data_IF_272724290546
#
_entry.id   IF_272724290546
#
_cell.length_a   1.000
_cell.length_b   1.000
_cell.length_c   1.000
_cell.angle_alpha   90.00
_cell.angle_beta   90.00
_cell.angle_gamma   90.00
#
_symmetry.space_group_name_H-M   'P 1'
#
loop_
_entity.id
_entity.type
_entity.pdbx_description
1 polymer ?
2 non-polymer ?
3 non-polymer ?
4 non-polymer ?
5 non-polymer ?
6 water ?
#
# COMPACT_ATOMS: atom_id res chain seq x y z
N UNK A 17 -9.67 -12.71 5.75
CA UNK A 17 -9.20 -11.75 4.71
C UNK A 17 -8.03 -10.90 5.25
N UNK A 18 -8.31 -9.94 6.11
CA UNK A 18 -7.25 -9.29 6.85
C UNK A 18 -7.75 -9.08 8.28
N UNK A 19 -7.43 -10.02 9.17
CA UNK A 19 -8.08 -10.07 10.49
C UNK A 19 -7.26 -9.39 11.56
N UNK A 20 -6.14 -8.78 11.17
CA UNK A 20 -5.15 -8.28 12.11
C UNK A 20 -4.38 -7.09 11.55
N UNK A 21 -5.04 -5.96 11.50
CA UNK A 21 -4.51 -4.82 10.74
C UNK A 21 -3.70 -3.93 11.65
N UNK A 22 -2.55 -3.46 11.17
CA UNK A 22 -1.77 -2.48 11.94
C UNK A 22 -1.86 -1.09 11.30
N UNK A 23 -2.43 -0.12 12.02
CA UNK A 23 -2.44 1.23 11.51
C UNK A 23 -1.34 2.04 12.19
N UNK A 24 -0.48 2.60 11.36
CA UNK A 24 0.58 3.48 11.76
C UNK A 24 0.00 4.89 11.87
N UNK A 25 -0.08 5.32 13.13
CA UNK A 25 -0.54 6.63 13.53
C UNK A 25 0.45 7.72 13.08
N UNK A 26 -0.06 8.79 12.49
CA UNK A 26 0.79 9.88 12.09
C UNK A 26 0.77 10.90 13.22
N UNK A 27 1.92 11.07 13.88
CA UNK A 27 2.01 11.95 15.07
C UNK A 27 1.82 13.45 14.75
N UNK A 28 2.02 13.84 13.49
CA UNK A 28 2.10 15.25 13.09
C UNK A 28 0.76 15.91 12.89
N UNK A 29 -0.35 15.24 13.21
CA UNK A 29 -1.70 15.77 12.97
C UNK A 29 -2.77 14.95 13.64
N UNK A 30 -3.93 15.56 13.88
CA UNK A 30 -5.02 14.88 14.59
C UNK A 30 -5.79 13.82 13.79
N UNK A 31 -6.38 14.23 12.68
CA UNK A 31 -6.99 13.27 11.73
C UNK A 31 -6.08 12.11 11.22
N UNK A 32 -6.62 10.90 11.26
CA UNK A 32 -5.84 9.70 10.92
C UNK A 32 -6.45 8.93 9.74
N UNK A 33 -6.22 9.35 8.46
CA UNK A 33 -6.90 8.61 7.37
C UNK A 33 -6.62 7.10 7.39
N UNK A 34 -5.43 6.68 7.83
CA UNK A 34 -5.09 5.25 7.85
C UNK A 34 -5.98 4.50 8.82
N UNK A 35 -6.23 5.08 9.99
CA UNK A 35 -7.21 4.50 10.92
C UNK A 35 -8.65 4.54 10.34
N UNK A 36 -9.05 5.65 9.73
CA UNK A 36 -10.36 5.76 9.09
C UNK A 36 -10.52 4.66 8.00
N UNK A 37 -9.51 4.50 7.17
CA UNK A 37 -9.50 3.36 6.26
C UNK A 37 -9.64 2.03 6.99
N UNK A 38 -8.97 1.87 8.14
CA UNK A 38 -8.99 0.58 8.85
C UNK A 38 -10.39 0.26 9.36
N UNK A 39 -11.11 1.30 9.78
CA UNK A 39 -12.44 1.13 10.33
C UNK A 39 -13.39 0.81 9.19
N UNK A 40 -13.29 1.58 8.12
CA UNK A 40 -14.03 1.32 6.89
C UNK A 40 -13.97 -0.15 6.52
N UNK A 41 -12.75 -0.68 6.45
CA UNK A 41 -12.50 -2.09 6.20
C UNK A 41 -13.11 -3.02 7.26
N UNK A 42 -12.86 -2.72 8.53
CA UNK A 42 -13.30 -3.60 9.58
C UNK A 42 -14.77 -3.90 9.44
N UNK A 43 -15.56 -2.82 9.30
CA UNK A 43 -17.00 -2.96 9.28
C UNK A 43 -17.52 -3.70 8.07
N UNK A 44 -16.63 -3.99 7.13
CA UNK A 44 -16.98 -4.79 5.96
C UNK A 44 -16.35 -6.21 5.91
N UNK A 45 -15.12 -6.37 6.40
CA UNK A 45 -14.39 -7.67 6.32
C UNK A 45 -13.99 -8.26 7.68
N UNK A 46 -14.37 -7.56 8.77
CA UNK A 46 -13.99 -7.90 10.17
C UNK A 46 -12.52 -7.62 10.44
N UNK A 47 -12.01 -8.24 11.50
CA UNK A 47 -10.57 -8.17 11.77
C UNK A 47 -10.31 -7.12 12.82
N UNK A 48 -9.25 -7.34 13.61
CA UNK A 48 -8.84 -6.44 14.70
C UNK A 48 -7.91 -5.37 14.14
N UNK A 49 -7.79 -4.27 14.88
CA UNK A 49 -6.95 -3.14 14.48
C UNK A 49 -6.01 -2.74 15.63
N UNK A 50 -4.70 -2.76 15.40
CA UNK A 50 -3.79 -2.11 16.34
C UNK A 50 -3.40 -0.71 15.86
N UNK A 51 -3.81 0.32 16.58
CA UNK A 51 -3.37 1.68 16.27
C UNK A 51 -2.02 2.00 16.95
N UNK A 52 -0.97 2.01 16.13
CA UNK A 52 0.40 1.89 16.59
C UNK A 52 1.11 3.17 16.30
N UNK A 53 1.83 3.65 17.29
CA UNK A 53 2.57 4.91 17.17
C UNK A 53 3.93 4.81 17.87
N UNK A 54 5.02 4.72 17.09
CA UNK A 54 6.31 4.81 17.76
C UNK A 54 6.71 6.28 17.90
N UNK A 55 7.22 6.67 19.06
CA UNK A 55 7.75 8.03 19.27
C UNK A 55 9.05 8.04 20.04
N UNK A 56 9.54 9.24 20.21
CA UNK A 56 10.83 9.44 20.82
C UNK A 56 10.98 10.95 21.01
N UNK A 57 11.81 11.34 21.97
CA UNK A 57 12.34 12.68 22.00
C UNK A 57 13.86 12.50 22.23
N UNK A 58 14.67 12.86 21.23
CA UNK A 58 16.12 12.66 21.27
C UNK A 58 16.70 13.24 22.55
N UNK A 59 16.03 14.29 23.04
CA UNK A 59 16.39 14.87 24.32
C UNK A 59 16.35 13.78 25.41
N UNK A 60 15.90 12.58 25.03
CA UNK A 60 15.86 11.39 25.92
C UNK A 60 17.24 10.75 26.12
N UNK A 61 18.17 11.08 25.23
CA UNK A 61 19.56 10.65 25.39
C UNK A 61 20.48 11.78 25.85
N UNK A 62 20.08 13.04 25.63
CA UNK A 62 20.88 14.19 26.04
C UNK A 62 20.61 14.46 27.52
N UNK A 64 24.06 12.09 30.15
CA UNK A 64 24.05 12.67 31.49
C UNK A 64 23.82 14.19 31.42
N UNK A 65 22.67 14.59 30.88
CA UNK A 65 22.21 15.98 31.02
C UNK A 65 20.86 15.97 31.80
N UNK A 66 20.10 14.87 31.71
CA UNK A 66 18.82 14.72 32.43
C UNK A 66 18.86 13.62 33.51
N UNK A 67 18.09 13.79 34.60
CA UNK A 67 18.00 12.75 35.64
C UNK A 67 17.48 11.39 35.12
N UNK A 68 17.88 10.29 35.79
CA UNK A 68 17.27 9.02 35.37
C UNK A 68 15.76 9.08 35.53
N UNK A 69 15.31 9.55 36.70
CA UNK A 69 13.90 9.77 37.00
C UNK A 69 13.20 10.64 35.98
N UNK A 70 13.90 11.70 35.56
CA UNK A 70 13.42 12.69 34.57
C UNK A 70 13.27 12.10 33.15
N UNK A 71 14.26 11.31 32.74
CA UNK A 71 14.20 10.55 31.52
C UNK A 71 12.95 9.67 31.51
N UNK A 72 12.70 9.00 32.63
CA UNK A 72 11.54 8.14 32.76
C UNK A 72 10.23 8.95 32.70
N UNK A 73 10.15 10.04 33.49
CA UNK A 73 8.91 10.84 33.58
C UNK A 73 8.53 11.46 32.23
N UNK A 74 9.56 11.83 31.47
CA UNK A 74 9.36 12.31 30.13
C UNK A 74 8.90 11.15 29.23
N UNK A 75 9.63 10.04 29.28
CA UNK A 75 9.28 8.87 28.46
C UNK A 75 7.88 8.31 28.78
N UNK A 76 7.55 8.24 30.07
CA UNK A 76 6.31 7.64 30.47
C UNK A 76 5.19 8.61 30.18
N UNK A 77 5.49 9.90 30.36
CA UNK A 77 4.54 10.98 30.15
C UNK A 77 4.15 11.17 28.69
N UNK A 78 5.08 10.93 27.80
CA UNK A 78 4.74 10.96 26.40
C UNK A 78 3.89 9.77 25.96
N UNK A 79 4.24 8.56 26.44
CA UNK A 79 3.42 7.37 26.16
C UNK A 79 1.93 7.60 26.54
N UNK A 80 1.69 7.98 27.79
CA UNK A 80 0.34 8.23 28.35
C UNK A 80 -0.46 9.31 27.57
N UNK A 81 0.20 10.40 27.25
CA UNK A 81 -0.43 11.53 26.56
C UNK A 81 -0.84 11.22 25.12
N UNK A 82 0.06 10.62 24.36
CA UNK A 82 -0.28 10.17 23.02
C UNK A 82 -1.42 9.13 23.03
N UNK A 83 -1.33 8.12 23.93
CA UNK A 83 -2.39 7.11 24.11
C UNK A 83 -3.76 7.76 24.27
N UNK A 84 -3.88 8.71 25.19
CA UNK A 84 -5.15 9.43 25.40
C UNK A 84 -5.55 10.25 24.16
N UNK A 85 -4.57 10.81 23.47
CA UNK A 85 -4.80 11.59 22.25
C UNK A 85 -5.36 10.69 21.12
N UNK A 86 -4.67 9.58 20.88
CA UNK A 86 -5.12 8.54 19.95
C UNK A 86 -6.58 8.13 20.33
N UNK A 87 -6.85 7.91 21.64
CA UNK A 87 -8.16 7.48 22.10
C UNK A 87 -9.18 8.56 21.84
N UNK A 88 -8.76 9.82 21.97
CA UNK A 88 -9.63 10.95 21.61
C UNK A 88 -9.98 10.97 20.09
N UNK A 89 -8.99 10.77 19.23
CA UNK A 89 -9.22 10.67 17.79
C UNK A 89 -10.20 9.55 17.44
N UNK A 90 -10.02 8.41 18.10
CA UNK A 90 -10.67 7.14 17.85
C UNK A 90 -11.95 6.92 18.67
N UNK A 91 -12.29 7.85 19.56
CA UNK A 91 -13.40 7.60 20.53
C UNK A 91 -14.67 7.01 19.85
N UNK A 92 -15.11 7.60 18.74
CA UNK A 92 -16.35 7.18 18.07
C UNK A 92 -16.32 5.73 17.58
N UNK A 93 -15.15 5.35 17.06
CA UNK A 93 -14.87 3.99 16.64
C UNK A 93 -14.83 3.01 17.83
N UNK A 94 -14.40 3.47 19.01
CA UNK A 94 -14.34 2.59 20.16
C UNK A 94 -15.74 2.44 20.73
N UNK A 95 -16.43 3.57 20.90
CA UNK A 95 -17.78 3.66 21.46
C UNK A 95 -18.74 2.90 20.53
N UNK A 96 -18.46 2.98 19.23
CA UNK A 96 -19.14 2.19 18.22
C UNK A 96 -18.82 0.72 18.40
N UNK A 97 -17.79 0.40 19.19
CA UNK A 97 -17.46 -0.99 19.46
C UNK A 97 -16.48 -1.62 18.48
N UNK A 98 -15.76 -0.79 17.73
CA UNK A 98 -14.69 -1.28 16.86
C UNK A 98 -13.50 -1.73 17.74
N UNK A 99 -13.00 -2.96 17.50
CA UNK A 99 -11.95 -3.57 18.34
C UNK A 99 -10.55 -2.99 18.04
N UNK A 100 -10.20 -1.89 18.70
CA UNK A 100 -8.94 -1.18 18.42
C UNK A 100 -7.99 -1.20 19.63
N UNK A 101 -6.82 -1.79 19.48
CA UNK A 101 -5.82 -1.80 20.51
C UNK A 101 -4.82 -0.67 20.23
N UNK A 102 -4.58 0.19 21.22
CA UNK A 102 -3.64 1.32 21.11
C UNK A 102 -2.28 0.97 21.69
N UNK A 103 -1.23 1.05 20.84
CA UNK A 103 0.11 0.77 21.27
C UNK A 103 0.96 1.93 20.82
N UNK A 104 1.40 2.69 21.83
CA UNK A 104 2.40 3.71 21.63
C UNK A 104 3.67 3.16 22.22
N UNK A 105 4.75 3.16 21.47
CA UNK A 105 6.04 2.68 21.97
C UNK A 105 7.17 3.66 21.67
N UNK A 106 8.23 3.54 22.46
CA UNK A 106 9.40 4.42 22.46
C UNK A 106 10.47 3.69 21.66
N UNK A 107 10.93 4.35 20.61
CA UNK A 107 11.80 3.74 19.62
C UNK A 107 12.24 4.90 18.75
N UNK A 108 13.51 4.93 18.36
CA UNK A 108 14.05 6.06 17.61
C UNK A 108 13.94 5.87 16.09
N UNK A 109 13.70 4.62 15.64
CA UNK A 109 13.61 4.22 14.21
C UNK A 109 12.24 3.67 13.88
N UNK A 110 11.32 4.54 13.46
CA UNK A 110 9.94 4.16 13.25
C UNK A 110 9.78 2.98 12.32
N UNK A 111 10.54 2.91 11.23
CA UNK A 111 10.25 1.84 10.24
C UNK A 111 10.67 0.48 10.83
N UNK A 112 11.73 0.50 11.64
CA UNK A 112 12.21 -0.68 12.32
C UNK A 112 11.21 -1.07 13.40
N UNK A 113 10.79 -0.08 14.19
CA UNK A 113 9.74 -0.29 15.18
C UNK A 113 8.52 -0.97 14.49
N UNK A 114 8.12 -0.41 13.38
CA UNK A 114 6.90 -0.84 12.73
C UNK A 114 7.02 -2.29 12.29
N UNK A 115 8.18 -2.64 11.72
CA UNK A 115 8.43 -3.95 11.15
C UNK A 115 8.63 -5.00 12.22
N UNK A 116 9.22 -4.60 13.33
CA UNK A 116 9.27 -5.46 14.49
C UNK A 116 7.85 -5.68 15.05
N UNK A 117 6.99 -4.65 15.05
CA UNK A 117 5.63 -4.87 15.57
C UNK A 117 4.83 -5.90 14.73
N UNK A 118 4.88 -5.71 13.41
CA UNK A 118 4.35 -6.63 12.42
C UNK A 118 4.73 -8.08 12.68
N UNK A 119 6.04 -8.33 12.87
CA UNK A 119 6.52 -9.65 13.11
C UNK A 119 6.00 -10.11 14.48
N UNK A 120 6.16 -9.27 15.51
CA UNK A 120 5.71 -9.67 16.85
C UNK A 120 4.22 -10.00 16.84
N UNK A 121 3.38 -9.08 16.35
CA UNK A 121 1.93 -9.22 16.42
C UNK A 121 1.31 -9.97 15.26
N UNK A 122 2.15 -10.65 14.47
CA UNK A 122 1.82 -11.19 13.14
C UNK A 122 0.70 -10.44 12.45
N UNK A 123 0.98 -9.20 12.07
CA UNK A 123 -0.03 -8.40 11.40
C UNK A 123 -0.06 -8.79 9.92
N UNK A 124 -1.26 -8.91 9.37
CA UNK A 124 -1.41 -9.36 8.01
C UNK A 124 -1.62 -8.19 7.05
N UNK A 125 -1.74 -6.98 7.59
CA UNK A 125 -1.85 -5.75 6.78
C UNK A 125 -1.31 -4.55 7.55
N UNK A 126 -0.51 -3.70 6.88
CA UNK A 126 -0.12 -2.47 7.46
C UNK A 126 -0.76 -1.35 6.67
N UNK A 127 -1.41 -0.42 7.39
CA UNK A 127 -1.99 0.79 6.79
C UNK A 127 -1.30 2.03 7.35
N UNK A 128 -0.99 2.97 6.48
CA UNK A 128 -0.23 4.14 6.85
C UNK A 128 -0.58 5.27 5.88
N UNK A 129 -0.72 6.50 6.38
CA UNK A 129 -1.18 7.61 5.53
C UNK A 129 0.00 8.15 4.68
N UNK A 130 -0.26 8.48 3.42
CA UNK A 130 0.67 9.27 2.64
C UNK A 130 -0.08 10.53 2.10
N UNK A 131 0.63 11.63 2.06
CA UNK A 131 0.02 12.87 1.79
C UNK A 131 0.15 13.23 0.32
N UNK A 132 -0.95 13.72 -0.23
CA UNK A 132 -0.91 14.33 -1.54
C UNK A 132 -1.23 15.78 -1.40
N UNK A 133 -0.27 16.63 -1.74
CA UNK A 133 -0.38 18.06 -1.44
C UNK A 133 -1.42 18.71 -2.34
N UNK A 134 -1.55 18.19 -3.58
CA UNK A 134 -2.39 18.74 -4.62
C UNK A 134 -2.91 17.58 -5.51
N UNK A 135 -4.11 17.74 -6.04
CA UNK A 135 -4.74 16.71 -6.84
C UNK A 135 -3.93 16.47 -8.13
N UNK A 136 -3.28 17.53 -8.63
CA UNK A 136 -2.45 17.37 -9.81
C UNK A 136 -1.18 16.55 -9.58
N UNK A 137 -0.74 16.37 -8.33
CA UNK A 137 0.60 15.79 -8.08
C UNK A 137 0.63 14.37 -7.52
N UNK A 138 1.85 13.87 -7.42
CA UNK A 138 2.12 12.54 -6.89
C UNK A 138 2.04 12.59 -5.36
N UNK A 139 1.53 11.50 -4.81
CA UNK A 139 1.51 11.24 -3.39
C UNK A 139 2.96 11.25 -2.92
N UNK A 140 3.20 11.87 -1.75
CA UNK A 140 4.53 12.03 -1.20
C UNK A 140 4.82 10.79 -0.35
N UNK A 141 5.81 9.99 -0.77
CA UNK A 141 6.25 8.88 0.09
C UNK A 141 7.48 9.26 0.84
N UNK A 142 7.40 9.13 2.15
CA UNK A 142 8.53 9.57 2.97
C UNK A 142 9.67 8.53 2.91
N UNK A 143 10.79 8.79 3.59
CA UNK A 143 11.80 7.74 3.70
C UNK A 143 11.28 6.53 4.45
N UNK A 144 10.53 6.76 5.54
CA UNK A 144 9.91 5.69 6.33
C UNK A 144 8.97 4.85 5.46
N UNK A 145 8.09 5.52 4.73
CA UNK A 145 7.23 4.86 3.75
C UNK A 145 8.08 3.92 2.85
N UNK A 146 9.13 4.44 2.23
CA UNK A 146 9.99 3.63 1.38
C UNK A 146 10.59 2.42 2.02
N UNK A 147 11.04 2.55 3.26
CA UNK A 147 11.64 1.45 4.02
C UNK A 147 10.59 0.41 4.32
N UNK A 148 9.37 0.83 4.62
CA UNK A 148 8.27 -0.09 4.83
C UNK A 148 7.99 -0.88 3.58
N UNK A 149 7.76 -0.15 2.48
CA UNK A 149 7.35 -0.73 1.21
C UNK A 149 8.36 -1.77 0.80
N UNK A 150 9.64 -1.47 0.99
CA UNK A 150 10.71 -2.37 0.60
C UNK A 150 10.88 -3.58 1.54
N UNK A 151 10.52 -3.43 2.81
CA UNK A 151 11.08 -4.35 3.80
C UNK A 151 10.02 -5.02 4.69
N UNK A 152 8.84 -4.42 4.77
CA UNK A 152 7.81 -4.95 5.61
C UNK A 152 7.27 -6.30 5.06
N UNK A 153 7.29 -7.38 5.87
CA UNK A 153 6.83 -8.70 5.38
C UNK A 153 5.34 -8.72 4.96
N UNK A 154 4.45 -8.16 5.77
CA UNK A 154 3.03 -8.07 5.44
C UNK A 154 2.77 -7.11 4.27
N UNK A 155 1.58 -7.22 3.65
CA UNK A 155 1.20 -6.20 2.65
C UNK A 155 1.10 -4.80 3.28
N UNK A 156 1.34 -3.76 2.46
CA UNK A 156 1.41 -2.38 2.94
C UNK A 156 0.48 -1.52 2.07
N UNK A 157 -0.49 -0.91 2.74
CA UNK A 157 -1.47 -0.10 2.09
C UNK A 157 -1.23 1.37 2.41
N UNK A 158 -0.76 2.12 1.44
CA UNK A 158 -0.56 3.55 1.63
C UNK A 158 -1.85 4.29 1.29
N UNK A 159 -2.36 5.07 2.25
CA UNK A 159 -3.72 5.66 2.23
C UNK A 159 -3.50 7.14 2.03
N UNK A 160 -3.78 7.52 0.81
CA UNK A 160 -3.73 8.87 0.36
C UNK A 160 -4.79 9.63 1.23
N UNK A 161 -4.49 10.88 1.58
CA UNK A 161 -5.35 11.69 2.44
C UNK A 161 -6.31 12.59 1.69
N UNK A 162 -6.69 12.18 0.50
CA UNK A 162 -7.67 12.91 -0.28
C UNK A 162 -8.84 11.98 -0.46
N UNK A 163 -9.98 12.50 -0.86
CA UNK A 163 -11.10 11.56 -0.99
C UNK A 163 -10.88 10.38 -1.97
N UNK A 164 -11.51 9.23 -1.69
CA UNK A 164 -11.57 8.09 -2.62
C UNK A 164 -12.44 8.47 -3.83
N UNK A 165 -11.92 8.32 -5.06
CA UNK A 165 -12.75 8.74 -6.22
C UNK A 165 -14.07 7.98 -6.23
N UNK A 166 -15.15 8.62 -6.69
CA UNK A 166 -16.50 8.05 -6.66
C UNK A 166 -16.58 6.92 -7.67
N UNK A 167 -16.91 5.72 -7.18
CA UNK A 167 -16.85 4.50 -8.00
C UNK A 167 -15.42 4.08 -8.38
N UNK A 168 -14.43 4.57 -7.66
CA UNK A 168 -13.03 4.27 -7.94
C UNK A 168 -12.74 2.79 -8.09
N UNK A 169 -11.80 2.48 -8.96
CA UNK A 169 -11.55 1.10 -9.31
C UNK A 169 -10.27 0.64 -8.60
N UNK A 170 -10.01 -0.66 -8.54
CA UNK A 170 -8.70 -1.16 -8.16
C UNK A 170 -7.97 -1.58 -9.44
N UNK A 171 -6.75 -1.09 -9.61
CA UNK A 171 -5.89 -1.47 -10.76
C UNK A 171 -4.73 -2.33 -10.26
N UNK A 172 -4.60 -3.55 -10.78
CA UNK A 172 -3.54 -4.51 -10.45
C UNK A 172 -2.50 -4.63 -11.62
N UNK A 173 -1.23 -4.28 -11.37
CA UNK A 173 -0.16 -4.43 -12.38
C UNK A 173 0.24 -5.89 -12.38
N UNK A 174 0.27 -6.52 -13.54
CA UNK A 174 0.68 -7.91 -13.58
C UNK A 174 1.86 -7.97 -14.55
N UNK A 175 2.72 -8.96 -14.32
CA UNK A 175 3.87 -9.19 -15.14
C UNK A 175 3.54 -10.18 -16.26
N UNK A 176 3.85 -9.85 -17.52
CA UNK A 176 3.47 -10.75 -18.64
C UNK A 176 4.56 -11.43 -19.47
N UNK A 177 5.82 -11.36 -19.03
CA UNK A 177 6.95 -11.93 -19.82
C UNK A 177 7.79 -13.00 -19.09
N UNK A 181 7.39 -17.70 -15.69
CA UNK A 181 8.19 -18.84 -15.26
C UNK A 181 7.87 -19.37 -13.83
N UNK A 182 7.81 -18.48 -12.85
CA UNK A 182 7.24 -18.77 -11.54
C UNK A 182 6.63 -17.45 -11.14
N UNK A 183 6.86 -16.47 -12.03
CA UNK A 183 6.20 -15.17 -12.01
C UNK A 183 4.71 -15.40 -12.15
N UNK A 184 4.36 -16.58 -12.66
CA UNK A 184 2.99 -17.01 -12.77
C UNK A 184 2.31 -17.04 -11.40
N UNK A 185 2.97 -17.67 -10.42
CA UNK A 185 2.40 -17.77 -9.07
C UNK A 185 2.21 -16.42 -8.40
N UNK A 186 3.19 -15.54 -8.52
CA UNK A 186 3.16 -14.19 -7.94
C UNK A 186 2.00 -13.36 -8.47
N UNK A 187 1.90 -13.29 -9.81
CA UNK A 187 0.70 -12.79 -10.50
C UNK A 187 -0.64 -13.35 -9.94
N UNK A 188 -0.69 -14.69 -9.77
CA UNK A 188 -1.89 -15.36 -9.25
C UNK A 188 -2.24 -14.89 -7.84
N UNK A 189 -1.23 -14.72 -6.98
CA UNK A 189 -1.48 -14.30 -5.63
C UNK A 189 -2.08 -12.91 -5.70
N UNK A 190 -1.39 -12.04 -6.42
CA UNK A 190 -1.83 -10.67 -6.53
C UNK A 190 -3.31 -10.54 -6.95
N UNK A 191 -3.71 -11.25 -8.01
CA UNK A 191 -5.05 -11.13 -8.54
C UNK A 191 -6.08 -11.79 -7.58
N UNK A 192 -5.74 -12.98 -7.06
CA UNK A 192 -6.55 -13.65 -6.06
C UNK A 192 -6.89 -12.71 -4.89
N UNK A 193 -5.87 -12.25 -4.18
CA UNK A 193 -6.06 -11.42 -3.00
C UNK A 193 -6.81 -10.10 -3.34
N UNK A 194 -6.47 -9.44 -4.45
CA UNK A 194 -7.19 -8.19 -4.79
C UNK A 194 -8.67 -8.43 -5.03
N UNK A 195 -8.99 -9.54 -5.70
CA UNK A 195 -10.35 -9.88 -6.03
C UNK A 195 -11.15 -10.26 -4.78
N UNK A 196 -10.57 -11.07 -3.90
CA UNK A 196 -11.30 -11.46 -2.69
C UNK A 196 -11.60 -10.21 -1.81
N UNK A 197 -10.70 -9.25 -1.81
CA UNK A 197 -10.91 -8.01 -1.08
C UNK A 197 -11.93 -7.06 -1.73
N UNK A 198 -11.78 -6.78 -3.04
CA UNK A 198 -12.67 -5.87 -3.78
C UNK A 198 -14.12 -6.35 -3.74
N UNK A 199 -14.28 -7.66 -3.63
CA UNK A 199 -15.58 -8.29 -3.67
C UNK A 199 -16.25 -8.21 -2.30
N UNK A 200 -15.48 -8.27 -1.22
CA UNK A 200 -16.10 -8.06 0.11
C UNK A 200 -16.07 -6.60 0.54
N UNK A 201 -15.29 -5.78 -0.16
CA UNK A 201 -15.34 -4.32 0.05
C UNK A 201 -16.08 -3.50 -1.06
N UNK A 202 -17.38 -3.43 -0.91
CA UNK A 202 -18.19 -2.62 -1.80
C UNK A 202 -18.14 -3.06 -3.28
N UNK A 203 -17.62 -4.24 -3.55
CA UNK A 203 -17.53 -4.71 -4.93
C UNK A 203 -16.84 -3.69 -5.80
N UNK A 204 -15.71 -3.21 -5.35
CA UNK A 204 -14.87 -2.40 -6.21
C UNK A 204 -14.47 -3.22 -7.46
N UNK A 205 -14.67 -2.64 -8.63
CA UNK A 205 -14.32 -3.31 -9.83
C UNK A 205 -12.80 -3.33 -9.92
N UNK A 206 -12.26 -4.50 -10.25
CA UNK A 206 -10.82 -4.77 -10.34
C UNK A 206 -10.39 -4.73 -11.80
N UNK A 207 -9.32 -4.02 -12.14
CA UNK A 207 -8.77 -4.13 -13.51
C UNK A 207 -7.36 -4.69 -13.47
N UNK A 208 -6.89 -5.30 -14.56
CA UNK A 208 -5.49 -5.78 -14.69
C UNK A 208 -4.84 -5.00 -15.80
N UNK A 209 -3.56 -4.69 -15.63
CA UNK A 209 -2.78 -4.10 -16.68
C UNK A 209 -1.44 -4.81 -16.79
N UNK A 210 -0.99 -5.07 -18.03
CA UNK A 210 0.40 -5.39 -18.37
C UNK A 210 0.86 -4.38 -19.43
N UNK A 211 2.00 -3.73 -19.20
CA UNK A 211 2.59 -2.86 -20.20
C UNK A 211 3.68 -3.64 -20.93
N UNK A 212 3.74 -3.54 -22.24
CA UNK A 212 4.91 -4.05 -22.95
C UNK A 212 5.72 -2.89 -23.48
N UNK A 213 7.06 -3.01 -23.39
CA UNK A 213 8.00 -2.03 -23.91
C UNK A 213 7.99 -2.02 -25.42
N UNK A 214 7.97 -0.85 -26.06
CA UNK A 214 8.27 -0.77 -27.50
C UNK A 214 9.72 -0.27 -27.61
N UNK A 215 10.50 -0.88 -28.50
CA UNK A 215 11.95 -0.57 -28.61
C UNK A 215 12.10 0.88 -29.03
N UNK A 216 12.85 1.69 -28.23
CA UNK A 216 13.09 3.08 -28.55
C UNK A 216 13.44 3.25 -30.02
N UNK A 217 12.94 4.33 -30.61
CA UNK A 217 13.22 4.65 -32.02
C UNK A 217 14.73 4.68 -32.19
N UNK A 218 15.42 5.03 -31.10
CA UNK A 218 16.90 5.07 -30.97
C UNK A 218 17.59 3.71 -31.16
N UNK A 219 17.14 2.70 -30.42
CA UNK A 219 17.64 1.32 -30.46
C UNK A 219 17.31 0.69 -31.81
N UNK A 220 16.13 1.04 -32.37
CA UNK A 220 15.70 0.62 -33.71
C UNK A 220 16.80 0.35 -34.74
N UNK A 221 17.64 1.34 -35.06
CA UNK A 221 18.62 1.24 -36.18
C UNK A 221 19.70 0.14 -36.11
N UNK A 222 19.71 -0.62 -35.01
CA UNK A 222 20.61 -1.76 -34.84
C UNK A 222 20.11 -2.93 -35.68
N UNK A 228 11.69 -3.20 -38.18
CA UNK A 228 10.78 -4.32 -37.91
C UNK A 228 9.65 -4.02 -36.90
N UNK A 229 8.51 -3.52 -37.39
CA UNK A 229 7.26 -3.42 -36.57
C UNK A 229 6.43 -4.75 -36.54
N UNK A 230 7.10 -5.85 -36.90
CA UNK A 230 6.62 -7.19 -36.61
C UNK A 230 6.76 -7.44 -35.10
N UNK A 231 7.90 -7.00 -34.55
CA UNK A 231 8.15 -6.90 -33.11
C UNK A 231 6.90 -6.49 -32.36
N UNK A 232 6.30 -5.39 -32.80
CA UNK A 232 5.18 -4.76 -32.11
C UNK A 232 3.97 -5.69 -31.96
N UNK A 233 3.46 -6.16 -33.09
CA UNK A 233 2.33 -7.06 -33.16
C UNK A 233 2.65 -8.36 -32.45
N UNK A 234 3.85 -8.89 -32.68
CA UNK A 234 4.26 -10.14 -32.07
C UNK A 234 4.33 -10.04 -30.57
N UNK A 235 4.89 -8.97 -30.03
CA UNK A 235 5.00 -8.85 -28.57
C UNK A 235 3.64 -8.61 -27.96
N UNK A 236 2.87 -7.75 -28.63
CA UNK A 236 1.49 -7.51 -28.26
C UNK A 236 0.73 -8.85 -28.18
N UNK A 237 0.89 -9.69 -29.20
CA UNK A 237 0.47 -11.09 -29.18
C UNK A 237 0.75 -11.93 -27.93
N UNK A 238 2.02 -12.18 -27.60
CA UNK A 238 2.32 -12.94 -26.38
C UNK A 238 1.59 -12.41 -25.15
N UNK A 239 1.61 -11.10 -24.98
CA UNK A 239 1.11 -10.49 -23.76
C UNK A 239 -0.37 -10.66 -23.66
N UNK A 240 -1.05 -10.63 -24.79
CA UNK A 240 -2.49 -10.84 -24.82
C UNK A 240 -2.79 -12.28 -24.43
N UNK A 241 -1.98 -13.19 -24.95
CA UNK A 241 -2.16 -14.58 -24.59
C UNK A 241 -2.00 -14.79 -23.08
N UNK A 242 -0.92 -14.22 -22.52
CA UNK A 242 -0.60 -14.28 -21.10
C UNK A 242 -1.67 -13.62 -20.25
N UNK A 243 -2.17 -12.47 -20.70
CA UNK A 243 -3.26 -11.82 -20.01
C UNK A 243 -4.55 -12.69 -19.96
N UNK A 244 -4.95 -13.24 -21.09
CA UNK A 244 -6.14 -14.05 -21.18
C UNK A 244 -6.04 -15.28 -20.25
N UNK A 245 -4.91 -15.99 -20.32
CA UNK A 245 -4.69 -17.21 -19.53
C UNK A 245 -5.01 -16.87 -18.09
N UNK A 246 -4.44 -15.77 -17.64
CA UNK A 246 -4.59 -15.26 -16.28
C UNK A 246 -6.03 -14.79 -15.96
N UNK A 247 -6.51 -13.81 -16.71
CA UNK A 247 -7.88 -13.32 -16.62
C UNK A 247 -8.81 -14.51 -16.35
N UNK A 248 -8.63 -15.55 -17.17
CA UNK A 248 -9.46 -16.72 -17.15
C UNK A 248 -9.19 -17.75 -16.08
N UNK A 249 -7.97 -17.86 -15.57
CA UNK A 249 -7.76 -18.70 -14.41
C UNK A 249 -8.77 -18.22 -13.35
N UNK A 250 -9.18 -16.95 -13.42
CA UNK A 250 -10.08 -16.32 -12.41
C UNK A 250 -11.43 -15.84 -12.94
N UNK A 251 -11.84 -16.29 -14.13
CA UNK A 251 -13.05 -15.78 -14.78
C UNK A 251 -13.20 -14.24 -14.78
N UNK A 252 -12.12 -13.51 -15.06
CA UNK A 252 -12.18 -12.03 -15.19
C UNK A 252 -12.75 -11.63 -16.57
N UNK A 253 -13.60 -10.63 -16.60
CA UNK A 253 -14.09 -10.05 -17.85
C UNK A 253 -12.90 -9.51 -18.65
N UNK A 254 -12.88 -9.74 -19.95
CA UNK A 254 -11.94 -9.13 -20.87
C UNK A 254 -11.98 -7.60 -20.80
N UNK A 255 -13.15 -7.00 -20.58
CA UNK A 255 -13.26 -5.54 -20.67
C UNK A 255 -12.51 -4.77 -19.52
N UNK A 256 -12.11 -5.49 -18.48
CA UNK A 256 -11.44 -4.87 -17.35
C UNK A 256 -9.96 -5.28 -17.31
N UNK A 257 -9.48 -5.78 -18.43
CA UNK A 257 -8.16 -6.29 -18.53
C UNK A 257 -7.47 -5.44 -19.63
N UNK A 258 -6.25 -5.01 -19.41
CA UNK A 258 -5.63 -4.03 -20.35
C UNK A 258 -4.23 -4.44 -20.73
N UNK A 259 -3.91 -4.37 -22.02
CA UNK A 259 -2.57 -4.70 -22.47
C UNK A 259 -2.07 -3.46 -23.27
N UNK A 260 -1.05 -2.77 -22.75
CA UNK A 260 -0.67 -1.45 -23.29
C UNK A 260 0.79 -1.32 -23.67
N UNK A 261 1.06 -0.61 -24.77
CA UNK A 261 2.44 -0.26 -25.08
C UNK A 261 2.95 0.89 -24.19
N UNK A 262 4.19 0.73 -23.74
CA UNK A 262 4.88 1.77 -22.98
C UNK A 262 5.63 1.30 -21.74
N UNK A 263 6.31 2.27 -21.10
CA UNK A 263 6.88 2.09 -19.76
C UNK A 263 5.79 1.96 -18.71
N UNK A 264 5.87 0.89 -17.89
CA UNK A 264 5.03 0.69 -16.71
C UNK A 264 4.74 1.98 -15.96
N UNK A 265 5.77 2.81 -15.71
CA UNK A 265 5.59 4.08 -14.96
C UNK A 265 4.77 5.10 -15.70
N UNK A 266 4.54 4.83 -16.99
CA UNK A 266 3.73 5.64 -17.90
C UNK A 266 2.32 5.12 -17.93
N UNK A 267 2.24 3.83 -18.27
CA UNK A 267 1.00 3.15 -18.55
C UNK A 267 0.19 3.11 -17.29
N UNK A 268 0.76 2.62 -16.21
CA UNK A 268 -0.03 2.43 -14.98
C UNK A 268 -0.71 3.68 -14.42
N UNK A 269 0.02 4.80 -14.36
CA UNK A 269 -0.68 6.02 -13.88
C UNK A 269 -1.59 6.72 -14.92
N UNK A 270 -1.27 6.69 -16.21
CA UNK A 270 -2.28 7.08 -17.21
C UNK A 270 -3.58 6.23 -17.12
N UNK A 271 -3.42 4.93 -16.94
CA UNK A 271 -4.57 4.05 -16.89
C UNK A 271 -5.34 4.24 -15.57
N UNK A 272 -4.60 4.44 -14.48
CA UNK A 272 -5.19 4.86 -13.21
C UNK A 272 -6.04 6.11 -13.33
N UNK A 273 -5.54 7.13 -14.01
CA UNK A 273 -6.26 8.39 -14.17
C UNK A 273 -7.51 8.12 -15.03
N UNK A 274 -7.29 7.61 -16.25
CA UNK A 274 -8.40 7.22 -17.13
C UNK A 274 -9.42 6.34 -16.39
N UNK A 275 -9.00 5.34 -15.60
CA UNK A 275 -9.97 4.46 -14.93
C UNK A 275 -10.60 5.04 -13.67
N UNK A 276 -10.08 6.16 -13.19
CA UNK A 276 -10.43 6.59 -11.82
C UNK A 276 -10.17 5.47 -10.81
N UNK A 277 -8.98 4.89 -10.90
CA UNK A 277 -8.59 3.84 -9.97
C UNK A 277 -8.37 4.46 -8.57
N UNK A 278 -9.05 3.95 -7.53
CA UNK A 278 -8.85 4.49 -6.17
C UNK A 278 -7.53 4.01 -5.58
N UNK A 279 -7.03 2.88 -6.09
CA UNK A 279 -5.81 2.25 -5.57
C UNK A 279 -5.10 1.52 -6.72
N UNK A 280 -3.77 1.46 -6.65
CA UNK A 280 -2.96 0.64 -7.55
C UNK A 280 -2.28 -0.46 -6.71
N UNK A 281 -2.35 -1.68 -7.21
CA UNK A 281 -1.82 -2.84 -6.50
C UNK A 281 -0.61 -3.39 -7.26
N UNK A 282 0.50 -3.54 -6.55
CA UNK A 282 1.78 -3.98 -7.11
C UNK A 282 2.31 -5.12 -6.31
N UNK A 283 2.99 -6.05 -6.97
CA UNK A 283 3.62 -7.19 -6.35
C UNK A 283 5.11 -7.04 -6.59
N UNK A 284 5.94 -7.61 -5.73
CA UNK A 284 7.37 -7.26 -5.77
C UNK A 284 8.26 -8.36 -6.34
N UNK A 285 9.39 -7.93 -6.94
CA UNK A 285 10.50 -8.78 -7.48
C UNK A 285 10.72 -10.18 -6.84
N UNK A 293 16.57 -5.36 -0.39
CA UNK A 293 15.58 -4.29 -0.24
C UNK A 293 15.35 -3.57 -1.57
N UNK A 294 14.51 -4.16 -2.43
CA UNK A 294 14.36 -3.71 -3.81
C UNK A 294 13.11 -4.33 -4.40
N UNK A 295 12.17 -3.49 -4.86
CA UNK A 295 10.87 -3.94 -5.39
C UNK A 295 10.85 -4.37 -6.88
N UNK A 296 11.97 -4.22 -7.56
CA UNK A 296 11.99 -4.48 -8.96
C UNK A 296 11.76 -3.15 -9.61
N UNK A 297 12.40 -2.95 -10.76
CA UNK A 297 12.31 -1.66 -11.46
C UNK A 297 10.88 -1.13 -11.69
N UNK A 298 9.96 -2.03 -12.07
CA UNK A 298 8.62 -1.60 -12.44
C UNK A 298 8.03 -0.85 -11.25
N UNK A 299 8.07 -1.49 -10.08
CA UNK A 299 7.46 -0.95 -8.88
C UNK A 299 8.17 0.29 -8.41
N UNK A 300 9.50 0.28 -8.46
CA UNK A 300 10.25 1.44 -7.98
C UNK A 300 9.86 2.68 -8.80
N UNK A 301 10.01 2.61 -10.13
CA UNK A 301 9.67 3.74 -11.03
C UNK A 301 8.20 4.19 -10.92
N UNK A 302 7.30 3.23 -10.75
CA UNK A 302 5.85 3.52 -10.72
C UNK A 302 5.46 4.29 -9.46
N UNK A 303 5.82 3.73 -8.30
CA UNK A 303 5.40 4.20 -6.98
C UNK A 303 5.54 5.70 -6.81
N UNK A 304 6.66 6.25 -7.26
CA UNK A 304 6.89 7.69 -7.23
C UNK A 304 6.01 8.54 -8.10
N UNK A 305 5.16 7.93 -8.91
CA UNK A 305 4.33 8.65 -9.84
C UNK A 305 2.85 8.46 -9.55
N UNK A 306 2.49 7.78 -8.45
CA UNK A 306 1.07 7.46 -8.17
C UNK A 306 0.28 8.67 -7.67
N UNK A 307 -0.99 8.75 -8.04
CA UNK A 307 -1.86 9.79 -7.53
C UNK A 307 -3.03 9.17 -6.80
N UNK A 308 -2.83 7.97 -6.23
CA UNK A 308 -3.91 7.28 -5.53
C UNK A 308 -3.27 6.34 -4.51
N UNK A 309 -4.09 5.54 -3.80
CA UNK A 309 -3.58 4.66 -2.78
C UNK A 309 -2.71 3.68 -3.48
N UNK A 310 -1.81 3.07 -2.70
CA UNK A 310 -0.96 2.00 -3.18
C UNK A 310 -1.07 0.79 -2.25
N UNK A 311 -1.10 -0.41 -2.82
CA UNK A 311 -1.01 -1.62 -2.03
C UNK A 311 0.12 -2.47 -2.57
N UNK A 312 1.10 -2.76 -1.71
CA UNK A 312 2.24 -3.58 -2.15
C UNK A 312 2.17 -4.95 -1.52
N UNK A 313 2.36 -5.98 -2.34
CA UNK A 313 2.23 -7.34 -1.89
C UNK A 313 3.47 -8.10 -2.31
N UNK A 314 4.07 -8.74 -1.33
CA UNK A 314 5.30 -9.47 -1.54
C UNK A 314 4.98 -10.95 -1.60
N UNK A 315 5.80 -11.74 -2.30
CA UNK A 315 5.52 -13.17 -2.29
C UNK A 315 5.64 -13.66 -0.86
N UNK A 316 4.63 -14.35 -0.33
CA UNK A 316 4.73 -14.82 1.06
C UNK A 316 5.95 -15.75 1.23
N UNK A 317 6.40 -16.36 0.15
CA UNK A 317 7.48 -17.33 0.23
C UNK A 317 8.89 -16.77 0.05
#
# INVERSE_FOLDING_TARGET
MRGSHHHHHHGMASMAMYQNMLVVIDPNQDDQPALRRAVYLHQRIGGKIKAFLPIYDFSYEMTTLLSPDERTAMRQGVISQRTAWIREQAKYYLEAGVPIEIKVVWHNRPFEAIIQEVIAGSHDLVLKMAHQHDRLEAVIFTPTDWHLLRKCPSPVWMVKDQPWPEGGKALVAVNLASEEPYHNALNEKLVKETLQLAEQVNHTEVHLVGAYPVTPINIAIELPEFDPSVYNDAIRGQHLLAMKALRQKFSIDEKVTHVEKGLPEEVIPDLAEHLQAGIVVLGTVGRTGLSAAFLGNTAEQVIDHLRCDLLVIKPDEYQTPVELDDEDD
#
